data_IF_572772935339
#
_entry.id   IF_572772935339
#
_cell.length_a   1.000
_cell.length_b   1.000
_cell.length_c   1.000
_cell.angle_alpha   90.00
_cell.angle_beta   90.00
_cell.angle_gamma   90.00
#
_symmetry.space_group_name_H-M   'P 1'
#
loop_
_entity.id
_entity.type
_entity.pdbx_description
1 polymer ?
#
# COMPACT_ATOMS: atom_id res chain seq x y z
N UNK A 1 -15.98 8.67 20.35
CA UNK A 1 -15.52 7.70 19.17
C UNK A 1 -15.06 6.80 19.41
N UNK A 2 -15.77 5.83 18.94
CA UNK A 2 -15.34 4.18 19.26
C UNK A 2 -14.09 3.78 18.84
N UNK A 3 -13.12 3.56 19.05
CA UNK A 3 -12.22 3.07 18.70
C UNK A 3 -12.43 1.08 18.65
N UNK A 4 -12.27 1.05 17.11
CA UNK A 4 -12.63 -0.56 16.58
C UNK A 4 -11.18 -0.78 16.51
N UNK A 5 -10.85 -2.39 17.00
CA UNK A 5 -9.68 -3.16 16.17
C UNK A 5 -10.10 -3.41 15.15
N UNK A 6 -9.19 -2.78 13.86
CA UNK A 6 -9.30 -3.15 12.57
C UNK A 6 -8.34 -4.78 12.25
N UNK A 7 -8.84 -5.13 11.14
CA UNK A 7 -8.48 -6.84 10.67
C UNK A 7 -7.21 -6.39 10.04
N UNK A 8 -6.39 -7.30 9.45
CA UNK A 8 -5.38 -7.45 8.67
C UNK A 8 -5.80 -8.06 7.58
N UNK A 9 -5.09 -7.71 6.48
CA UNK A 9 -6.18 -7.90 5.27
C UNK A 9 -4.72 -8.18 4.62
N UNK A 10 -5.07 -9.58 4.23
CA UNK A 10 -3.42 -10.35 3.65
C UNK A 10 -3.41 -10.45 2.30
N UNK A 11 -2.76 -9.62 1.46
CA UNK A 11 -2.44 -9.28 -0.11
C UNK A 11 -1.24 -10.02 -0.52
N UNK A 12 -1.13 -11.31 -0.82
CA UNK A 12 -0.40 -12.29 -0.92
C UNK A 12 0.63 -12.70 0.57
N UNK A 13 1.47 -12.28 0.52
CA UNK A 13 2.26 -12.05 1.68
C UNK A 13 2.31 -11.00 2.51
N UNK A 14 1.99 -9.95 1.94
CA UNK A 14 2.02 -8.61 2.27
C UNK A 14 0.87 -8.33 3.71
N UNK A 15 0.57 -7.72 4.86
CA UNK A 15 -0.54 -7.23 5.53
C UNK A 15 -0.75 -6.04 5.70
N UNK A 16 -1.62 -5.74 5.44
CA UNK A 16 -2.33 -4.45 5.61
C UNK A 16 -3.66 -4.51 6.38
N UNK A 17 -3.21 -3.32 7.36
CA UNK A 17 -4.35 -3.26 8.09
C UNK A 17 -4.21 -1.60 8.48
N UNK A 18 -5.54 -1.15 8.21
CA UNK A 18 -6.66 0.21 8.38
C UNK A 18 -6.26 0.48 9.91
N UNK A 19 -5.70 2.00 10.20
CA UNK A 19 -5.87 2.37 11.32
C UNK A 19 -6.86 3.62 11.06
N UNK A 20 -7.18 4.36 10.32
CA UNK A 20 -8.13 5.38 9.63
C UNK A 20 -8.61 5.06 8.33
N UNK A 21 -10.06 4.96 8.56
CA UNK A 21 -11.15 5.10 7.09
C UNK A 21 -11.77 6.45 6.87
N UNK A 22 -12.28 6.85 5.77
CA UNK A 22 -12.67 7.71 5.63
C UNK A 22 -13.68 8.29 6.36
N UNK A 23 -14.44 7.52 6.96
CA UNK A 23 -15.50 7.41 7.23
C UNK A 23 -15.17 8.47 9.34
N UNK A 24 -13.95 7.85 9.08
CA UNK A 24 -13.75 8.90 10.29
C UNK A 24 -13.19 9.55 10.53
N UNK A 25 -12.67 10.06 9.38
CA UNK A 25 -11.80 11.76 9.24
C UNK A 25 -12.34 12.75 8.05
N UNK A 26 -14.15 12.19 7.99
CA UNK A 26 -14.67 12.99 6.97
C UNK A 26 -14.01 13.28 5.62
N UNK A 27 -13.43 11.56 5.34
CA UNK A 27 -12.39 11.91 3.78
C UNK A 27 -11.61 12.22 3.34
N UNK A 28 -11.17 13.57 4.70
CA UNK A 28 -9.66 14.02 4.64
C UNK A 28 -8.23 13.16 4.38
N UNK A 29 -8.45 12.23 5.07
CA UNK A 29 -7.79 10.72 5.15
C UNK A 29 -7.78 9.53 5.01
N UNK A 30 -7.20 8.70 4.85
CA UNK A 30 -7.28 7.42 5.24
C UNK A 30 -5.22 6.58 5.63
N UNK A 31 -5.23 5.89 6.12
CA UNK A 31 -4.29 5.73 7.38
C UNK A 31 -4.08 3.79 7.05
N UNK A 32 -3.22 3.37 7.05
CA UNK A 32 -2.85 2.08 7.00
C UNK A 32 -1.06 1.48 7.23
N UNK A 33 -1.04 0.40 7.96
CA UNK A 33 -0.08 -0.11 8.62
C UNK A 33 0.10 -1.29 7.21
N UNK A 34 1.53 -1.14 6.91
CA UNK A 34 1.54 -2.47 5.69
C UNK A 34 3.01 -3.35 6.58
N UNK A 35 2.48 -4.18 6.33
CA UNK A 35 3.83 -5.22 6.70
C UNK A 35 4.66 -6.21 5.86
N UNK A 36 5.71 -5.65 5.40
CA UNK A 36 6.13 -6.33 4.27
C UNK A 36 7.60 -7.53 4.27
N UNK A 37 6.91 -8.88 4.86
CA UNK A 37 7.95 -10.02 4.98
C UNK A 37 9.04 -9.85 4.13
N UNK A 38 10.53 -10.42 4.54
CA UNK A 38 11.45 -10.19 3.20
C UNK A 38 11.17 -11.05 2.36
N UNK A 39 12.23 -10.82 0.98
CA UNK A 39 11.37 -11.86 -0.15
C UNK A 39 10.44 -11.72 -0.65
N UNK A 40 9.79 -10.93 -0.05
CA UNK A 40 7.73 -11.15 -0.61
C UNK A 40 7.84 -10.28 -1.84
N UNK A 41 6.69 -11.23 -2.39
CA UNK A 41 6.36 -10.96 -3.95
C UNK A 41 6.02 -9.52 -3.37
N UNK A 42 5.71 -8.41 -3.86
CA UNK A 42 4.94 -6.93 -3.89
C UNK A 42 4.32 -6.83 -4.81
N UNK A 43 3.26 -6.01 -4.94
CA UNK A 43 2.35 -5.11 -5.84
C UNK A 43 3.41 -4.23 -7.03
N UNK A 44 2.63 -4.92 -8.47
CA UNK A 44 3.22 -4.10 -9.32
C UNK A 44 3.27 -2.47 -9.68
N UNK A 45 4.32 -2.06 -9.92
CA UNK A 45 4.50 -0.32 -10.23
C UNK A 45 2.88 0.20 -10.79
N UNK A 46 2.63 1.65 -10.31
CA UNK A 46 1.65 2.09 -9.96
C UNK A 46 1.75 3.71 -10.07
N UNK A 47 0.48 4.42 -10.63
CA UNK A 47 0.38 5.69 -9.93
C UNK A 47 -0.98 5.99 -9.53
N UNK A 48 -1.10 6.87 -8.56
CA UNK A 48 -2.16 6.99 -7.83
C UNK A 48 -2.85 8.56 -8.59
N UNK A 49 -4.42 8.62 -9.19
CA UNK A 49 -4.79 9.24 -10.14
C UNK A 49 -5.42 10.72 -9.97
N UNK A 50 -5.98 10.44 -7.99
CA UNK A 50 -6.13 11.85 -7.15
C UNK A 50 -6.22 12.15 -6.24
N UNK A 51 -4.94 10.95 -5.39
CA UNK A 51 -4.57 11.22 -3.61
C UNK A 51 -3.29 10.51 -3.91
N UNK A 52 -2.44 11.27 -3.21
CA UNK A 52 -1.06 11.82 -2.71
C UNK A 52 -0.54 10.29 -1.62
N UNK A 53 0.65 9.95 -1.63
CA UNK A 53 0.60 8.99 -0.28
C UNK A 53 2.23 9.52 0.45
N UNK A 54 1.53 9.43 1.45
CA UNK A 54 2.57 9.97 2.77
C UNK A 54 3.08 8.52 3.35
N UNK A 55 4.55 8.35 3.37
CA UNK A 55 5.16 6.80 4.05
C UNK A 55 6.11 7.19 5.31
N UNK A 56 5.53 6.55 5.94
CA UNK A 56 6.54 7.08 7.38
C UNK A 56 7.22 5.39 7.87
N UNK A 57 8.61 4.88 8.16
CA UNK A 57 9.05 4.04 8.41
C UNK A 57 9.08 3.89 10.28
N UNK A 58 8.09 2.40 10.09
CA UNK A 58 8.18 1.65 11.55
C UNK A 58 9.05 0.69 12.07
N UNK A 59 9.38 -0.24 11.53
CA UNK A 59 10.70 -1.11 11.43
C UNK A 59 10.94 -1.30 9.88
N UNK A 60 12.25 -2.01 10.21
CA UNK A 60 12.83 -2.66 9.23
C UNK A 60 13.08 -1.62 8.26
N UNK A 61 13.72 -1.80 7.08
CA UNK A 61 13.92 -1.04 5.65
C UNK A 61 13.35 -1.64 4.62
N UNK A 62 12.27 -0.40 4.14
CA UNK A 62 11.63 -0.89 2.79
C UNK A 62 12.14 0.45 1.44
N UNK A 63 12.48 -0.33 0.61
CA UNK A 63 13.11 0.57 -0.42
C UNK A 63 11.84 0.75 -1.42
N UNK A 64 11.06 2.19 -1.81
CA UNK A 64 10.09 2.95 -2.55
C UNK A 64 10.83 3.32 -3.72
N UNK A 65 10.67 3.04 -4.89
CA UNK A 65 10.90 3.80 -5.97
C UNK A 65 10.09 4.63 -6.69
N UNK A 66 10.01 6.01 -6.75
CA UNK A 66 9.27 6.67 -7.05
C UNK A 66 10.34 7.67 -8.10
N UNK A 67 9.41 7.36 -9.74
CA UNK A 67 9.92 8.09 -11.08
C UNK A 67 11.29 7.76 -11.01
N UNK A 68 11.39 5.82 -11.10
CA UNK A 68 13.13 5.58 -11.27
C UNK A 68 13.48 5.81 -10.28
N UNK A 69 13.56 6.28 -8.85
CA UNK A 69 14.92 6.91 -8.24
C UNK A 69 14.23 6.03 -7.15
N UNK A 70 15.23 5.13 -6.18
CA UNK A 70 14.98 4.50 -5.09
C UNK A 70 14.96 5.51 -3.79
N UNK A 71 14.86 5.46 -2.84
CA UNK A 71 14.43 5.65 -1.26
C UNK A 71 14.24 4.90 -0.31
N UNK A 72 15.24 4.85 0.21
CA UNK A 72 15.61 3.74 1.50
C UNK A 72 14.82 4.63 2.46
N UNK A 73 13.25 3.95 3.40
CA UNK A 73 12.61 3.87 4.19
C UNK A 73 12.86 3.64 5.34
N UNK A 74 13.88 3.72 6.51
CA UNK A 74 13.78 3.45 7.62
C UNK A 74 12.86 3.57 8.74
N UNK A 75 13.01 2.94 10.42
CA UNK A 75 12.46 3.46 11.53
C UNK A 75 12.82 5.30 11.53
N UNK A 76 11.58 5.80 11.35
CA UNK A 76 11.80 7.09 11.67
C UNK A 76 11.69 8.18 10.63
N UNK A 77 12.18 7.39 9.05
CA UNK A 77 12.31 8.03 8.03
C UNK A 77 11.29 8.46 7.07
N UNK A 78 11.05 9.13 6.15
CA UNK A 78 9.42 9.46 5.53
C UNK A 78 10.14 9.67 4.37
N UNK A 79 8.71 8.90 2.96
CA UNK A 79 9.15 9.50 1.67
C UNK A 79 7.70 9.61 1.59
N UNK A 80 7.55 10.63 0.29
CA UNK A 80 6.03 11.37 0.07
C UNK A 80 5.68 10.96 -1.55
N UNK A 81 4.86 10.47 -2.12
CA UNK A 81 4.90 9.56 -3.17
C UNK A 81 3.93 10.92 -4.00
N UNK A 82 4.31 11.90 -4.59
CA UNK A 82 2.93 12.78 -5.53
C UNK A 82 1.68 12.21 -6.60
N UNK A 83 0.23 12.54 -6.28
CA UNK A 83 -0.44 11.76 -7.09
C UNK A 83 -0.09 11.91 -8.92
N UNK A 84 0.02 11.10 -9.35
CA UNK A 84 0.57 10.58 -10.85
C UNK A 84 2.06 10.04 -10.85
N UNK A 85 2.64 10.17 -9.88
CA UNK A 85 4.35 9.84 -9.34
C UNK A 85 4.20 8.08 -10.24
N UNK A 86 4.48 7.32 -10.65
CA UNK A 86 5.02 5.82 -10.91
C UNK A 86 5.71 5.36 -10.18
N UNK A 87 5.10 4.61 -8.91
CA UNK A 87 5.84 3.77 -8.22
C UNK A 87 5.83 2.60 -7.55
N UNK A 88 6.68 2.46 -7.27
CA UNK A 88 6.79 0.87 -5.92
C UNK A 88 7.28 0.72 -4.82
N UNK A 89 6.97 -0.93 -3.93
CA UNK A 89 8.48 -0.96 -2.82
C UNK A 89 8.78 -2.36 -2.92
N UNK A 90 9.73 -2.44 -1.88
CA UNK A 90 10.30 -3.56 -1.98
C UNK A 90 10.94 -4.14 -0.99
N UNK A 91 11.19 -5.42 -0.23
CA UNK A 91 11.80 -5.24 0.79
C UNK A 91 13.16 -5.86 0.62
N UNK A 92 14.31 -5.03 0.66
CA UNK A 92 15.76 -5.86 0.01
C UNK A 92 16.36 -6.49 1.06
N UNK A 93 15.96 -5.86 2.33
CA UNK A 93 16.49 -6.19 3.53
C UNK A 93 16.36 -7.68 4.07
N UNK A 94 17.37 -7.90 5.20
CA UNK A 94 17.00 -9.31 5.78
C UNK A 94 16.35 -9.08 6.74
N UNK A 95 15.23 -8.34 7.08
CA UNK A 95 14.53 -8.41 7.92
C UNK A 95 13.25 -7.89 7.76
N UNK A 96 12.14 -8.54 8.17
CA UNK A 96 10.42 -7.87 7.80
C UNK A 96 10.49 -6.22 8.35
N UNK A 97 9.72 -5.84 7.42
CA UNK A 97 9.85 -4.27 7.69
C UNK A 97 8.13 -4.12 7.46
N UNK A 98 7.70 -2.78 8.56
CA UNK A 98 6.49 -2.08 8.69
C UNK A 98 6.69 -0.78 8.22
N UNK A 99 5.73 -0.02 7.63
CA UNK A 99 5.43 1.19 7.23
C UNK A 99 3.93 1.74 7.54
N UNK A 100 3.78 3.55 7.77
CA UNK A 100 2.31 3.38 7.85
C UNK A 100 2.04 4.68 6.54
N UNK A 101 1.36 4.34 6.08
CA UNK A 101 0.75 4.73 4.61
C UNK A 101 -0.51 5.87 5.10
N UNK A 102 -0.15 7.06 4.90
CA UNK A 102 -1.57 8.31 4.86
C UNK A 102 -1.67 8.59 3.39
N UNK A 103 -2.55 8.06 3.23
CA UNK A 103 -3.35 8.67 1.74
C UNK A 103 -4.17 9.88 1.95
N UNK A 104 -3.90 10.70 1.08
CA UNK A 104 -5.24 12.32 1.06
C UNK A 104 -4.90 12.97 -0.51
N UNK A 105 -6.53 12.95 -0.57
CA UNK A 105 -7.75 13.11 0.33
C UNK A 105 -7.84 11.40 0.66
N UNK A 106 -8.91 11.29 0.91
CA UNK A 106 -8.89 9.65 1.72
C UNK A 106 -10.01 9.32 1.07
N UNK A 107 -9.46 8.76 -0.34
CA UNK A 107 -9.83 8.58 -1.61
C UNK A 107 -9.69 6.63 -1.74
N UNK A 108 -8.88 5.97 -0.79
CA UNK A 108 -8.66 4.93 -0.76
C UNK A 108 -8.46 3.92 0.50
N UNK A 109 -9.11 2.79 0.02
CA UNK A 109 -9.68 2.37 1.27
C UNK A 109 -9.37 0.29 1.61
N UNK A 110 -9.75 -0.19 2.13
CA UNK A 110 -9.22 -1.67 2.53
C UNK A 110 -9.96 -2.48 0.93
N UNK A 111 -11.25 -1.60 0.92
CA UNK A 111 -11.78 -2.44 -0.30
C UNK A 111 -10.99 -3.54 -1.28
N UNK A 112 -10.15 -2.38 -1.57
CA UNK A 112 -9.17 -2.51 -2.90
C UNK A 112 -8.21 -3.72 -2.62
N UNK A 113 -7.23 -3.80 -1.20
CA UNK A 113 -6.90 -4.67 -0.65
C UNK A 113 -6.82 -6.04 -0.48
N UNK A 114 -8.51 -5.68 -0.05
CA UNK A 114 -9.53 -7.02 -0.46
C UNK A 114 -9.21 -7.88 -1.57
N UNK A 115 -10.01 -6.79 -2.68
CA UNK A 115 -10.17 -7.42 -3.89
C UNK A 115 -8.93 -7.64 -4.26
N UNK A 116 -7.72 -7.19 -4.29
CA UNK A 116 -6.34 -7.90 -4.86
C UNK A 116 -5.91 -9.46 -4.06
N UNK A 117 -6.28 -8.97 -3.02
CA UNK A 117 -6.22 -10.50 -1.59
C UNK A 117 -7.09 -11.50 -2.70
N UNK A 118 -8.21 -11.25 -3.17
CA UNK A 118 -8.80 -12.49 -3.61
C UNK A 118 -8.41 -12.83 -4.75
N UNK A 119 -7.59 -11.94 -5.72
CA UNK A 119 -7.32 -12.83 -6.56
C UNK A 119 -6.24 -13.19 -6.52
N UNK A 120 -5.22 -12.70 -5.25
CA UNK A 120 -3.91 -13.69 -5.36
C UNK A 120 -4.27 -15.00 -4.90
N UNK A 121 -5.10 -15.08 -4.02
CA UNK A 121 -5.65 -16.46 -3.14
C UNK A 121 -6.29 -17.38 -3.91
N UNK A 122 -7.05 -17.22 -5.19
CA UNK A 122 -6.81 -18.15 -5.83
C UNK A 122 -6.11 -18.95 -7.05
N UNK A 123 -4.91 -18.99 -6.23
CA UNK A 123 -3.76 -19.87 -6.37
C UNK A 123 -3.27 -20.24 -7.94
N UNK A 124 -2.04 -20.31 -7.93
CA UNK A 124 -1.51 -20.89 -9.33
C UNK A 124 -0.97 -19.05 -9.83
N UNK A 125 -0.56 -19.18 -10.92
CA UNK A 125 0.36 -17.79 -11.69
C UNK A 125 -0.59 -16.43 -11.14
N UNK A 126 -0.36 -15.18 -10.74
CA UNK A 126 -1.26 -14.02 -10.65
C UNK A 126 -1.89 -14.19 -11.91
N UNK A 127 -3.21 -13.53 -11.94
CA UNK A 127 -4.01 -12.88 -12.95
C UNK A 127 -4.07 -11.55 -13.27
N UNK A 128 -2.90 -11.08 -13.59
CA UNK A 128 -2.41 -9.51 -13.80
C UNK A 128 -3.54 -9.11 -14.37
N UNK A 129 -4.42 -9.01 -15.17
CA UNK A 129 -5.42 -8.29 -15.88
C UNK A 129 -6.35 -8.03 -14.49
N UNK A 130 -6.68 -8.95 -13.56
CA UNK A 130 -7.50 -9.30 -13.17
C UNK A 130 -7.05 -7.83 -11.80
N UNK A 131 -5.77 -7.85 -11.38
CA UNK A 131 -5.41 -6.87 -10.75
C UNK A 131 -5.42 -5.10 -11.25
N UNK A 132 -4.61 -5.66 -12.13
CA UNK A 132 -5.20 -4.27 -13.22
C UNK A 132 -6.05 -3.53 -13.34
N UNK A 133 -7.64 -4.62 -13.25
CA UNK A 133 -8.71 -3.91 -13.19
C UNK A 133 -9.22 -3.61 -12.20
N UNK A 134 -8.70 -4.10 -10.50
CA UNK A 134 -9.21 -3.71 -9.43
C UNK A 134 -8.12 -2.62 -9.15
N UNK A 135 -7.30 -1.95 -9.22
CA UNK A 135 -6.48 -0.94 -9.51
C UNK A 135 -7.38 0.03 -10.74
N UNK A 136 -7.40 0.00 -11.43
CA UNK A 136 -8.40 0.83 -12.20
C UNK A 136 -9.85 1.39 -11.46
N UNK A 137 -10.27 0.53 -11.04
CA UNK A 137 -11.31 0.81 -10.16
C UNK A 137 -11.19 1.24 -8.95
N UNK A 138 -10.11 1.87 -8.36
CA UNK A 138 -9.88 2.17 -7.23
C UNK A 138 -9.05 3.53 -7.21
N UNK A 139 -8.75 4.10 -8.76
CA UNK A 139 -8.36 5.13 -8.75
C UNK A 139 -6.53 4.90 -9.04
N UNK A 140 -6.27 3.70 -9.37
CA UNK A 140 -4.77 3.26 -9.21
C UNK A 140 -4.62 2.95 -11.21
N UNK A 141 -3.26 3.74 -11.64
CA UNK A 141 -3.08 3.10 -12.79
C UNK A 141 -1.45 2.66 -12.84
N UNK A 142 -1.92 1.05 -13.71
CA UNK A 142 -0.75 0.40 -14.04
C UNK A 142 0.55 1.35 -14.14
N UNK A 143 1.69 0.86 -14.62
CA UNK A 143 2.58 1.47 -14.97
C UNK A 143 3.27 -0.13 -15.85
#
# INVERSE_FOLDING_TARGET
>A
MTTTMSETIHVGPVGVTFVLEAEQTGGTLTAFECEVPTAAKVPAPHSHDAFEETIYGLEGTITFTVEGVDHEVGPGQAAFIPRGAVHGFVNRGDEDARFLAVITPGLFGPAYFREVGVVLAAGGPPDLEAIMGVMRRHGLTPA
#
